data_IF_845737425016
#
_entry.id   IF_845737425016
#
_cell.length_a   1.000
_cell.length_b   1.000
_cell.length_c   1.000
_cell.angle_alpha   90.00
_cell.angle_beta   90.00
_cell.angle_gamma   90.00
#
_symmetry.space_group_name_H-M   'P 1'
#
loop_
_entity.id
_entity.type
_entity.pdbx_description
1 polymer ?
#
# COMPACT_ATOMS: atom_id res chain seq x y z
N UNK A 1 39.93 -8.23 21.60
CA UNK A 1 39.85 -8.07 20.17
C UNK A 1 38.34 -8.82 20.03
N UNK A 2 37.33 -7.34 19.78
CA UNK A 2 36.14 -8.11 19.41
C UNK A 2 36.14 -8.73 17.84
N UNK A 3 35.61 -9.99 17.69
CA UNK A 3 35.70 -10.30 16.52
C UNK A 3 34.41 -9.66 16.33
N UNK A 4 34.31 -8.46 14.93
CA UNK A 4 33.33 -8.23 14.75
C UNK A 4 32.44 -9.16 13.35
N UNK A 5 31.54 -10.23 13.87
CA UNK A 5 30.94 -11.07 12.81
C UNK A 5 30.44 -10.37 11.97
N UNK A 6 30.77 -9.98 10.14
CA UNK A 6 30.15 -9.65 9.65
C UNK A 6 28.19 -10.15 9.20
N UNK A 7 27.69 -10.67 10.09
CA UNK A 7 26.78 -11.06 9.94
C UNK A 7 25.26 -10.02 10.28
N UNK A 8 25.59 -9.19 11.04
CA UNK A 8 24.77 -8.04 11.71
C UNK A 8 24.92 -6.72 10.42
N UNK A 9 24.19 -6.68 9.36
CA UNK A 9 22.72 -6.10 10.13
C UNK A 9 21.83 -6.30 8.83
N UNK A 10 20.98 -7.45 8.84
CA UNK A 10 19.58 -7.38 8.05
C UNK A 10 19.47 -6.32 6.99
N UNK A 11 19.81 -6.57 5.67
CA UNK A 11 19.03 -5.97 4.81
C UNK A 11 17.35 -6.35 4.46
N UNK A 12 16.54 -5.97 5.60
CA UNK A 12 15.13 -5.90 5.19
C UNK A 12 14.72 -5.44 4.60
N UNK A 13 14.40 -6.01 3.74
CA UNK A 13 13.70 -5.34 2.16
C UNK A 13 12.85 -4.39 2.37
N UNK A 14 12.99 -3.17 2.35
CA UNK A 14 12.29 -1.80 2.67
C UNK A 14 11.18 -1.56 2.20
N UNK A 15 11.11 -2.82 0.68
CA UNK A 15 9.90 -2.80 -0.27
C UNK A 15 8.60 -2.42 0.01
N UNK A 16 7.76 -2.98 1.03
CA UNK A 16 6.51 -2.65 1.26
C UNK A 16 6.32 -1.28 1.89
N UNK A 17 6.70 -0.73 2.45
CA UNK A 17 6.78 0.33 3.06
C UNK A 17 7.03 1.64 2.23
N UNK A 18 7.56 1.29 1.08
CA UNK A 18 7.05 2.82 0.14
C UNK A 18 6.39 2.66 -0.68
N UNK A 19 5.89 1.74 -1.03
CA UNK A 19 4.63 1.34 -2.43
C UNK A 19 2.86 1.29 -1.31
N UNK A 20 3.27 1.22 0.06
CA UNK A 20 1.75 1.46 1.38
C UNK A 20 1.60 2.74 1.12
N UNK A 21 3.06 3.38 1.06
CA UNK A 21 2.96 5.00 1.42
C UNK A 21 2.43 5.80 -0.26
N UNK A 22 3.19 5.74 -0.83
CA UNK A 22 2.36 5.29 -2.42
C UNK A 22 0.73 5.70 -2.98
N UNK A 23 0.73 4.39 -2.42
CA UNK A 23 -0.70 3.62 -2.26
C UNK A 23 -1.67 5.18 -1.80
N UNK A 24 -1.26 4.85 -0.71
CA UNK A 24 -1.87 5.93 0.57
C UNK A 24 -1.79 7.46 0.19
N UNK A 25 -1.19 7.74 -0.65
CA UNK A 25 -1.36 8.88 -1.12
C UNK A 25 -1.75 9.64 -2.34
N UNK A 26 -1.84 8.40 -3.72
CA UNK A 26 -2.43 8.15 -4.47
C UNK A 26 -4.25 8.17 -3.98
N UNK A 27 -4.94 7.70 -3.32
CA UNK A 27 -6.15 7.67 -2.85
C UNK A 27 -6.99 8.47 -1.88
N UNK A 28 -5.67 9.37 -0.78
CA UNK A 28 -6.15 10.98 -0.92
C UNK A 28 -5.89 11.85 -1.50
N UNK A 29 -5.49 11.29 -2.90
CA UNK A 29 -5.70 12.29 -3.67
C UNK A 29 -6.99 12.28 -4.61
N UNK A 30 -7.39 11.11 -4.86
CA UNK A 30 -8.54 10.32 -5.82
C UNK A 30 -9.29 11.08 -4.86
N UNK A 31 -9.44 10.84 -3.72
CA UNK A 31 -10.91 11.31 -3.03
C UNK A 31 -10.99 12.79 -2.85
N UNK A 32 -9.99 13.26 -2.49
CA UNK A 32 -10.25 14.89 -2.62
C UNK A 32 -10.48 15.73 -3.64
N UNK A 33 -10.04 14.76 -5.03
CA UNK A 33 -10.73 15.39 -6.41
C UNK A 33 -12.13 14.65 -6.78
N UNK A 34 -12.98 13.91 -5.55
CA UNK A 34 -14.08 13.46 -5.53
C UNK A 34 -14.42 12.25 -6.60
N UNK A 35 -13.26 11.43 -6.67
CA UNK A 35 -13.22 10.18 -7.68
C UNK A 35 -13.74 9.02 -6.53
N UNK A 36 -14.52 8.30 -7.21
CA UNK A 36 -14.94 6.71 -6.66
C UNK A 36 -13.97 5.96 -6.35
N UNK A 37 -13.35 6.03 -5.00
CA UNK A 37 -11.97 4.93 -4.81
C UNK A 37 -12.13 3.42 -4.23
N UNK A 38 -13.86 3.30 -4.31
CA UNK A 38 -14.00 1.90 -3.67
C UNK A 38 -14.66 1.26 -5.21
N UNK A 39 -13.95 0.13 -5.17
CA UNK A 39 -14.23 -0.51 -6.68
C UNK A 39 -12.65 -1.69 -6.56
N UNK A 40 -12.97 -2.44 -7.86
CA UNK A 40 -12.03 -3.41 -8.51
C UNK A 40 -11.00 -2.80 -9.97
N UNK A 41 -9.69 -2.90 -9.96
CA UNK A 41 -9.12 -2.02 -11.01
C UNK A 41 -8.18 -2.85 -11.35
N UNK A 42 -8.21 -3.16 -12.66
CA UNK A 42 -7.12 -3.99 -12.93
C UNK A 42 -5.96 -2.87 -13.71
N UNK A 43 -4.86 -3.08 -13.45
CA UNK A 43 -3.36 -2.37 -13.64
C UNK A 43 -2.56 -2.96 -14.55
N UNK A 44 -3.09 -2.61 -16.29
CA UNK A 44 -2.08 -3.32 -17.32
C UNK A 44 -1.20 -2.66 -17.84
N UNK A 45 0.39 -3.29 -17.30
CA UNK A 45 1.43 -2.70 -17.53
C UNK A 45 2.30 -3.00 -19.31
N UNK A 46 2.56 -2.06 -19.55
CA UNK A 46 3.16 -2.33 -20.67
C UNK A 46 4.57 -2.60 -21.12
N UNK A 47 4.63 -3.01 -19.94
CA UNK A 47 6.63 -3.75 -19.87
C UNK A 47 5.87 -5.26 -19.91
N UNK A 48 6.23 -6.31 -20.83
CA UNK A 48 6.78 -7.81 -20.74
C UNK A 48 7.51 -8.07 -19.86
N UNK A 49 7.77 -7.33 -18.85
CA UNK A 49 8.79 -7.94 -17.78
C UNK A 49 8.02 -7.88 -16.09
N UNK A 50 6.72 -7.12 -16.45
CA UNK A 50 5.90 -6.57 -15.14
C UNK A 50 4.34 -7.69 -15.21
N UNK A 51 3.98 -8.19 -14.69
CA UNK A 51 2.65 -8.87 -14.79
C UNK A 51 1.95 -8.04 -14.64
N UNK A 52 0.89 -8.28 -14.67
CA UNK A 52 -0.76 -7.43 -15.02
C UNK A 52 -1.20 -7.38 -13.23
N UNK A 53 -1.87 -6.42 -12.94
CA UNK A 53 -1.99 -6.27 -11.46
C UNK A 53 -3.93 -6.37 -11.15
N UNK A 54 -4.46 -6.96 -10.41
CA UNK A 54 -5.40 -6.44 -9.72
C UNK A 54 -5.71 -6.31 -8.58
N UNK A 55 -6.09 -4.75 -8.65
CA UNK A 55 -6.10 -4.05 -7.31
C UNK A 55 -7.28 -4.28 -6.67
N UNK A 56 -8.22 -4.36 -5.27
CA UNK A 56 -9.56 -4.24 -4.99
C UNK A 56 -9.74 -2.97 -3.69
N UNK A 57 -10.04 -2.45 -3.99
CA UNK A 57 -9.64 -1.54 -2.56
C UNK A 57 -11.61 -1.50 -2.10
N UNK A 58 -11.79 -1.33 -0.66
CA UNK A 58 -12.57 -1.71 0.04
C UNK A 58 -12.71 -0.48 0.99
N UNK A 59 -13.78 0.13 1.42
CA UNK A 59 -13.92 0.92 2.62
C UNK A 59 -14.27 0.06 3.65
N UNK A 60 -13.39 0.15 4.31
CA UNK A 60 -13.77 -0.79 6.18
C UNK A 60 -15.17 -0.04 6.51
N UNK A 61 -16.12 -0.32 6.75
CA UNK A 61 -17.03 0.32 7.70
C UNK A 61 -15.69 0.99 9.20
N UNK A 62 -16.08 2.12 8.86
CA UNK A 62 -15.43 2.70 10.20
C UNK A 62 -16.15 2.55 11.15
N UNK A 63 -15.60 1.61 12.39
CA UNK A 63 -16.59 1.21 13.37
C UNK A 63 -16.90 2.58 14.53
N UNK A 64 -17.70 2.88 13.28
CA UNK A 64 -18.98 3.70 14.46
C UNK A 64 -19.41 3.10 15.10
N UNK A 65 -19.35 2.48 16.23
CA UNK A 65 -19.81 1.94 17.38
C UNK A 65 -19.53 2.04 18.43
N UNK A 66 -19.51 4.05 18.50
CA UNK A 66 -19.88 4.34 20.11
C UNK A 66 -20.83 5.25 19.62
N UNK A 67 -21.97 4.79 20.12
CA UNK A 67 -23.40 5.45 20.25
C UNK A 67 -23.61 6.46 21.42
N UNK A 68 -24.11 7.42 21.29
CA UNK A 68 -24.79 7.97 22.26
C UNK A 68 -25.23 7.41 23.63
N UNK A 69 -24.83 7.53 24.46
CA UNK A 69 -25.34 7.19 25.91
C UNK A 69 -24.89 8.12 26.85
#
# INVERSE_FOLDING_TARGET
>A
MYSHDPTDCSDTPTEPVEFDRELSDLLLRAFAAGSPVDGDWTVETESPSVPDWTVTISRRASDALDADD
#
